data_IF_191438926735
#
_entry.id   IF_191438926735
#
_cell.length_a   1.000
_cell.length_b   1.000
_cell.length_c   1.000
_cell.angle_alpha   90.00
_cell.angle_beta   90.00
_cell.angle_gamma   90.00
#
_symmetry.space_group_name_H-M   'P 1'
#
loop_
_entity.id
_entity.type
_entity.pdbx_description
1 polymer ?
#
# COMPACT_ATOMS: atom_id res chain seq x y z
N UNK A 1 8.28 5.87 7.99
CA UNK A 1 8.31 6.04 6.42
C UNK A 1 7.46 7.40 5.64
N UNK A 2 7.86 7.86 5.01
CA UNK A 2 6.98 9.31 4.36
C UNK A 2 6.10 8.81 3.34
N UNK A 3 5.23 9.58 3.12
CA UNK A 3 4.09 9.70 1.86
C UNK A 3 5.16 9.51 0.47
N UNK A 4 6.54 10.59 0.58
CA UNK A 4 6.82 10.61 -0.47
C UNK A 4 7.70 9.06 -1.58
N UNK A 5 7.98 8.24 0.01
CA UNK A 5 9.25 6.99 0.17
C UNK A 5 7.82 6.37 -0.81
N UNK A 6 6.42 6.13 0.10
CA UNK A 6 5.62 5.07 -0.35
C UNK A 6 4.91 5.68 -1.96
N UNK A 7 4.71 6.78 -2.34
CA UNK A 7 4.65 7.45 -3.49
C UNK A 7 5.68 6.56 -4.64
N UNK A 8 7.06 6.73 -4.02
CA UNK A 8 7.87 6.41 -4.80
C UNK A 8 8.37 4.55 -5.07
N UNK A 9 7.76 4.27 -4.02
CA UNK A 9 7.84 2.53 -4.18
C UNK A 9 6.54 1.81 -4.65
N UNK A 10 5.73 2.57 -4.79
CA UNK A 10 4.70 2.59 -5.31
C UNK A 10 4.72 2.46 -6.88
N UNK A 11 5.26 3.45 -7.54
CA UNK A 11 5.52 3.56 -8.95
C UNK A 11 6.64 3.03 -9.38
N UNK A 12 7.42 2.41 -8.62
CA UNK A 12 8.73 1.67 -8.94
C UNK A 12 7.91 -0.12 -9.62
N UNK A 13 7.36 0.04 -8.65
CA UNK A 13 6.85 -1.95 -8.61
C UNK A 13 5.91 -1.85 -9.44
N UNK A 14 4.81 -0.39 -9.88
CA UNK A 14 4.01 -0.89 -11.62
C UNK A 14 5.39 -0.51 -13.03
N UNK A 15 6.21 0.01 -12.76
CA UNK A 15 7.15 0.35 -13.73
C UNK A 15 7.35 -1.34 -14.21
N UNK A 16 8.35 -1.61 -12.67
CA UNK A 16 8.95 -3.02 -12.71
C UNK A 16 8.15 -4.13 -13.40
N UNK A 17 6.43 -4.13 -12.49
CA UNK A 17 6.12 -4.79 -12.99
C UNK A 17 5.36 -5.42 -14.54
N UNK A 18 5.28 -3.63 -14.93
CA UNK A 18 5.24 -3.67 -16.64
C UNK A 18 6.36 -4.12 -17.56
N UNK A 19 7.00 -3.50 -16.85
CA UNK A 19 8.71 -3.99 -17.69
C UNK A 19 9.06 -5.89 -17.82
N UNK A 20 8.25 -6.30 -17.11
CA UNK A 20 8.88 -7.70 -16.69
C UNK A 20 7.58 -8.33 -17.06
N UNK A 21 6.11 -7.96 -17.60
CA UNK A 21 5.18 -8.48 -17.93
C UNK A 21 4.60 -9.15 -16.51
N UNK A 22 5.41 -8.94 -15.29
CA UNK A 22 4.24 -9.98 -14.20
C UNK A 22 3.58 -9.28 -12.94
N UNK A 23 2.53 -9.48 -13.23
CA UNK A 23 1.48 -8.82 -12.33
C UNK A 23 1.92 -9.17 -10.68
N UNK A 24 2.89 -10.17 -10.22
CA UNK A 24 3.04 -10.73 -9.02
C UNK A 24 3.58 -9.07 -8.51
N UNK A 25 4.74 -8.18 -9.57
CA UNK A 25 5.55 -7.44 -9.12
C UNK A 25 4.66 -6.11 -8.92
N UNK A 26 3.35 -6.08 -8.90
CA UNK A 26 2.81 -4.83 -8.36
C UNK A 26 2.27 -4.55 -7.21
N UNK A 27 1.87 -3.57 -6.95
CA UNK A 27 1.83 -3.32 -5.50
C UNK A 27 0.95 -3.72 -5.26
N UNK A 28 1.02 -4.44 -3.57
CA UNK A 28 -0.12 -5.73 -3.01
C UNK A 28 -0.71 -4.92 -1.81
N UNK A 29 0.23 -4.63 -0.64
CA UNK A 29 -0.18 -3.40 0.65
C UNK A 29 0.73 -2.59 1.22
N UNK A 30 0.36 -2.02 1.04
CA UNK A 30 1.20 -1.08 2.46
C UNK A 30 0.94 -1.18 3.80
N UNK A 31 2.15 -1.81 4.46
CA UNK A 31 1.86 -2.15 6.22
C UNK A 31 2.27 -1.18 6.87
N UNK A 32 2.07 -0.95 7.98
CA UNK A 32 2.40 -0.20 9.00
C UNK A 32 2.13 -0.86 10.27
N UNK A 33 2.98 -0.77 11.16
CA UNK A 33 2.94 -0.70 12.75
C UNK A 33 2.06 0.22 12.93
N UNK A 34 1.50 -0.48 14.42
CA UNK A 34 0.18 0.23 14.76
C UNK A 34 0.97 1.49 15.76
N UNK A 35 1.80 1.92 16.18
CA UNK A 35 2.53 2.81 16.90
C UNK A 35 2.91 3.91 15.97
N UNK A 36 3.34 3.60 14.50
CA UNK A 36 3.12 4.66 13.20
C UNK A 36 2.32 5.14 13.37
N UNK A 37 1.29 4.25 12.61
CA UNK A 37 -0.08 4.74 12.04
C UNK A 37 -0.89 5.60 13.25
N UNK A 38 -0.79 5.58 14.33
CA UNK A 38 -1.85 6.50 15.34
C UNK A 38 -1.29 7.82 14.93
N UNK A 39 0.03 8.22 15.22
CA UNK A 39 0.39 9.03 14.98
C UNK A 39 0.03 9.92 13.91
N UNK A 40 -0.06 9.62 12.69
CA UNK A 40 0.09 10.01 11.23
C UNK A 40 -1.33 10.97 11.47
N UNK A 41 -1.33 12.03 10.24
CA UNK A 41 -2.49 12.60 9.72
C UNK A 41 -3.02 12.64 8.76
N UNK A 42 -4.05 12.99 8.17
CA UNK A 42 -4.65 13.16 7.46
C UNK A 42 -3.79 13.47 6.06
N UNK A 43 -2.96 14.67 6.27
CA UNK A 43 -2.11 15.26 5.34
C UNK A 43 -1.24 14.83 5.24
N UNK A 44 -0.59 13.84 6.56
CA UNK A 44 0.71 12.49 6.14
C UNK A 44 0.48 11.78 5.44
N UNK A 45 -1.12 11.39 5.09
CA UNK A 45 -1.31 9.89 4.06
C UNK A 45 -2.17 9.88 4.05
N UNK A 46 -3.19 10.60 3.02
CA UNK A 46 -4.62 10.67 2.67
C UNK A 46 -5.45 9.66 2.02
N UNK A 47 -5.60 8.78 3.24
CA UNK A 47 -5.70 7.21 2.62
C UNK A 47 -7.65 7.16 3.45
N UNK A 48 -8.31 6.50 2.67
CA UNK A 48 -9.66 6.48 2.20
C UNK A 48 -10.02 5.33 3.09
N UNK A 49 -10.84 5.10 3.77
CA UNK A 49 -11.50 3.95 4.20
C UNK A 49 -13.11 3.57 3.42
N UNK A 50 -12.80 2.77 2.06
CA UNK A 50 -14.09 2.25 1.42
C UNK A 50 -15.23 1.54 1.38
N UNK A 51 -15.08 0.44 2.30
CA UNK A 51 -15.81 0.06 3.41
C UNK A 51 -15.30 -0.97 4.45
N UNK A 52 -16.39 -1.53 5.30
CA UNK A 52 -15.68 -3.09 6.26
C UNK A 52 -14.89 -3.97 5.39
N UNK A 53 -15.25 -4.48 4.07
CA UNK A 53 -14.85 -5.30 3.33
C UNK A 53 -14.10 -5.46 2.78
N UNK A 54 -13.00 -3.94 2.12
CA UNK A 54 -12.44 -3.62 1.42
C UNK A 54 -11.54 -2.87 2.16
N UNK A 55 -11.50 -2.14 3.38
CA UNK A 55 -10.51 -1.59 4.42
C UNK A 55 -10.05 -0.24 3.90
N UNK A 56 -9.34 0.33 4.35
CA UNK A 56 -8.26 1.48 4.20
C UNK A 56 -7.57 1.52 2.96
N UNK A 57 -7.42 2.30 2.07
CA UNK A 57 -7.10 2.36 1.02
C UNK A 57 -6.33 3.64 0.42
N UNK A 58 -4.45 3.55 0.27
CA UNK A 58 -3.97 5.14 -0.38
C UNK A 58 -4.17 4.25 -2.07
N UNK A 59 -4.12 5.12 -2.64
CA UNK A 59 -4.36 5.21 -3.91
C UNK A 59 -4.36 3.68 -4.82
N UNK A 60 -5.36 3.35 -3.99
CA UNK A 60 -5.92 1.84 -4.47
C UNK A 60 -5.31 0.80 -3.52
N UNK A 61 -4.16 0.99 -3.01
CA UNK A 61 -3.69 0.25 -2.25
C UNK A 61 -3.65 -0.45 -0.75
N UNK A 62 -3.83 -1.40 -0.42
CA UNK A 62 -4.47 -1.71 1.03
C UNK A 62 -3.50 -1.34 2.07
N UNK A 63 -4.14 -0.60 2.93
CA UNK A 63 -3.28 -0.32 4.29
C UNK A 63 -3.72 -1.28 5.20
N UNK A 64 -2.94 -2.05 5.62
CA UNK A 64 -2.67 -3.19 6.70
C UNK A 64 -1.95 -2.43 8.24
N UNK A 65 -2.98 -2.65 9.00
CA UNK A 65 -1.91 -2.05 10.72
C UNK A 65 -1.96 -3.29 11.14
N UNK A 66 -0.89 -3.28 12.25
CA UNK A 66 -0.91 -4.50 13.29
C UNK A 66 0.37 -3.87 14.13
N UNK A 67 0.19 -3.97 15.17
CA UNK A 67 1.86 -3.90 15.96
C UNK A 67 2.78 -4.70 16.08
N UNK A 68 2.11 -6.35 15.26
CA UNK A 68 3.20 -7.26 14.70
C UNK A 68 4.23 -6.54 13.17
N UNK A 69 3.36 -5.36 12.67
CA UNK A 69 3.42 -5.10 11.44
C UNK A 69 4.81 -3.99 11.59
N UNK A 70 5.70 -4.43 10.51
CA UNK A 70 6.88 -3.40 10.25
C UNK A 70 6.16 -2.25 9.42
N UNK A 71 6.86 -0.66 9.31
CA UNK A 71 6.40 -0.51 8.04
C UNK A 71 6.92 -0.38 6.76
N UNK A 72 6.22 -1.17 5.68
CA UNK A 72 6.69 -1.38 4.34
C UNK A 72 5.82 -1.37 3.44
N UNK A 73 6.12 -0.98 2.37
CA UNK A 73 5.77 -1.44 1.01
C UNK A 73 6.14 -2.73 0.47
N UNK A 74 4.87 -3.23 0.17
CA UNK A 74 4.87 -5.06 -0.34
C UNK A 74 4.28 -5.10 -2.19
N UNK A 75 4.98 -6.02 -2.55
CA UNK A 75 3.97 -6.43 -3.91
C UNK A 75 3.29 -7.55 -3.88
N UNK A 76 2.50 -7.82 -4.51
CA UNK A 76 1.63 -9.02 -4.01
C UNK A 76 2.22 -10.16 -4.22
N UNK A 77 3.62 -10.79 -4.46
CA UNK A 77 4.17 -12.00 -3.99
C UNK A 77 4.28 -11.84 -2.78
N UNK A 78 5.19 -10.58 -2.48
CA UNK A 78 5.56 -10.84 -0.52
C UNK A 78 4.44 -10.73 0.16
N UNK A 79 3.12 -9.81 0.11
CA UNK A 79 2.05 -9.69 0.90
C UNK A 79 1.32 -10.83 1.61
N UNK A 80 1.45 -11.87 0.76
CA UNK A 80 0.75 -13.40 1.00
C UNK A 80 -0.91 -12.96 0.48
N UNK A 81 -1.55 -12.44 -0.45
CA UNK A 81 -2.82 -12.10 -0.25
C UNK A 81 -3.16 -11.30 0.75
N UNK A 82 -2.71 -10.26 1.56
CA UNK A 82 -3.23 -9.86 2.42
C UNK A 82 -3.83 -8.53 2.04
N UNK A 83 -3.40 -8.29 0.85
CA UNK A 83 -4.13 -6.87 0.39
C UNK A 83 -4.85 -7.09 -0.40
N UNK A 84 -5.63 -8.29 -0.49
CA UNK A 84 -6.93 -8.52 -1.80
C UNK A 84 -7.81 -7.63 -0.85
N UNK A 85 -8.92 -7.27 -1.74
CA UNK A 85 -9.20 -7.20 -3.55
C UNK A 85 -7.82 -6.34 -3.73
N UNK A 86 -7.17 -6.97 -4.74
CA UNK A 86 -6.39 -5.97 -5.69
C UNK A 86 -7.23 -4.69 -6.20
N UNK A 87 -6.73 -3.42 -6.09
CA UNK A 87 -7.09 -2.49 -7.15
C UNK A 87 -6.33 -1.93 -8.27
N UNK A 88 -6.64 -1.45 -9.37
CA UNK A 88 -5.32 -0.78 -9.88
C UNK A 88 -4.95 0.51 -9.03
N UNK A 89 -3.95 0.67 -9.46
CA UNK A 89 -2.91 1.58 -8.83
C UNK A 89 -3.62 3.12 -9.27
N UNK A 90 -3.99 3.90 -8.49
CA UNK A 90 -4.59 5.36 -8.72
C UNK A 90 -2.92 6.42 -8.86
N UNK A 91 -3.53 7.32 -9.97
CA UNK A 91 -2.70 8.32 -9.21
C UNK A 91 -2.15 8.95 -8.60
N UNK A 92 -1.11 9.61 -7.95
CA UNK A 92 -0.83 10.70 -6.73
C UNK A 92 -1.75 12.10 -6.79
N UNK A 93 -2.62 11.60 -5.30
CA UNK A 93 -3.33 12.67 -5.37
C UNK A 93 -2.35 14.21 -4.84
#
# INVERSE_FOLDING_TARGET
>A
MKREDIDHLLDIMAVEAAEKGDESLRPGAITFNSSTWVKRSSADLPTTCVNTTIGIRYRGVQVLISSRREDKVLNRAEDGGAGEPYMELEPKS
#
